data_IF_539438591165
#
_entry.id   IF_539438591165
#
_cell.length_a   1.000
_cell.length_b   1.000
_cell.length_c   1.000
_cell.angle_alpha   90.00
_cell.angle_beta   90.00
_cell.angle_gamma   90.00
#
_symmetry.space_group_name_H-M   'P 1'
#
loop_
_entity.id
_entity.type
_entity.pdbx_description
1 polymer ?
#
# COMPACT_ATOMS: atom_id res chain seq x y z
N UNK A 1 43.89 -5.34 -5.98
CA UNK A 1 43.35 -6.16 -5.44
C UNK A 1 42.18 -5.03 -4.72
N UNK A 2 41.35 -4.40 -5.25
CA UNK A 2 40.81 -3.25 -4.42
C UNK A 2 39.21 -3.44 -3.34
N UNK A 3 40.19 -3.90 -1.94
CA UNK A 3 39.48 -3.72 -0.79
C UNK A 3 38.35 -2.56 -0.43
N UNK A 4 38.08 -1.56 -0.73
CA UNK A 4 37.06 -0.82 -0.75
C UNK A 4 35.31 -1.39 -1.13
N UNK A 5 35.28 -2.12 -0.51
CA UNK A 5 33.60 -2.55 -0.83
C UNK A 5 33.35 -1.04 -0.59
N UNK A 6 32.23 -0.66 -1.36
CA UNK A 6 31.56 0.68 -1.13
C UNK A 6 30.70 0.32 -0.26
N UNK A 7 30.88 0.90 1.00
CA UNK A 7 29.99 1.29 2.06
C UNK A 7 28.45 1.81 1.55
N UNK A 8 28.61 2.42 0.45
CA UNK A 8 27.04 3.04 0.18
C UNK A 8 26.20 2.07 -0.82
N UNK A 9 26.42 0.72 -0.98
CA UNK A 9 25.72 -0.28 -0.99
C UNK A 9 25.44 -1.72 -0.18
N UNK A 10 23.73 -1.82 0.33
CA UNK A 10 23.82 -3.06 1.14
C UNK A 10 23.37 -4.30 0.03
N UNK A 11 24.51 -5.34 -0.21
CA UNK A 11 24.06 -6.17 -1.40
C UNK A 11 23.06 -7.36 -0.59
N UNK A 12 22.04 -8.22 -1.37
CA UNK A 12 20.53 -8.92 -0.67
C UNK A 12 21.95 -10.02 0.39
N UNK A 13 21.36 -10.01 1.52
CA UNK A 13 21.71 -11.31 2.65
C UNK A 13 21.19 -12.07 2.65
N UNK A 14 19.70 -12.42 1.76
CA UNK A 14 19.21 -14.11 2.05
C UNK A 14 19.02 -14.48 0.41
N UNK A 15 19.25 -13.82 -0.68
CA UNK A 15 19.74 -14.28 -1.98
C UNK A 15 20.25 -15.79 -2.34
N UNK A 16 19.52 -16.96 -2.55
CA UNK A 16 19.56 -18.15 -2.52
C UNK A 16 19.11 -18.81 -1.35
N UNK A 17 18.89 -18.32 -0.29
CA UNK A 17 18.53 -18.56 0.79
C UNK A 17 17.44 -18.52 1.26
N UNK A 18 16.52 -17.87 1.18
CA UNK A 18 15.08 -17.28 1.09
C UNK A 18 14.08 -17.23 0.14
N UNK A 19 15.05 -16.73 -1.23
CA UNK A 19 14.06 -16.57 -2.73
C UNK A 19 15.68 -16.87 -3.51
N UNK A 20 14.90 -16.76 -4.51
CA UNK A 20 16.34 -17.53 -5.97
C UNK A 20 17.60 -16.28 -5.79
N UNK A 21 18.47 -16.53 -6.15
CA UNK A 21 19.74 -15.54 -6.27
C UNK A 21 19.67 -15.54 -8.07
N UNK A 22 18.91 -15.98 -8.86
CA UNK A 22 18.90 -15.88 -10.06
C UNK A 22 17.83 -14.77 -10.29
N UNK A 23 18.10 -13.72 -11.25
CA UNK A 23 17.29 -12.74 -11.84
C UNK A 23 15.97 -13.35 -12.11
N UNK A 24 16.39 -14.05 -13.07
CA UNK A 24 15.02 -14.71 -13.70
C UNK A 24 14.15 -15.63 -13.25
N UNK A 25 14.88 -16.26 -12.51
CA UNK A 25 14.05 -17.30 -11.47
C UNK A 25 13.12 -16.92 -10.38
N UNK A 26 13.94 -15.94 -9.90
CA UNK A 26 12.79 -14.64 -8.90
C UNK A 26 12.20 -13.93 -9.81
N UNK A 27 12.23 -13.42 -10.46
CA UNK A 27 11.28 -12.88 -11.52
C UNK A 27 9.82 -13.80 -11.52
N UNK A 28 10.25 -15.28 -12.21
CA UNK A 28 9.48 -16.32 -12.33
C UNK A 28 8.61 -16.57 -11.17
N UNK A 29 9.05 -16.97 -9.99
CA UNK A 29 8.84 -17.41 -9.00
C UNK A 29 7.78 -16.19 -8.07
N UNK A 30 8.26 -14.82 -8.36
CA UNK A 30 7.54 -13.64 -7.89
C UNK A 30 6.25 -13.64 -8.96
N UNK A 31 5.95 -13.49 -9.80
CA UNK A 31 5.07 -13.70 -10.87
C UNK A 31 4.24 -15.40 -10.67
N UNK A 32 4.76 -15.78 -10.40
CA UNK A 32 3.88 -17.20 -10.05
C UNK A 32 2.98 -17.16 -8.97
N UNK A 33 3.58 -16.38 -7.98
CA UNK A 33 2.64 -16.14 -6.44
C UNK A 33 1.08 -15.28 -6.75
N UNK A 34 1.94 -14.34 -7.60
CA UNK A 34 1.12 -13.32 -8.00
C UNK A 34 0.42 -13.65 -9.07
N UNK A 35 0.04 -14.42 -9.22
CA UNK A 35 -0.88 -14.81 -10.38
C UNK A 35 -2.12 -15.64 -10.21
N UNK A 36 -1.39 -16.44 -8.60
CA UNK A 36 -2.24 -17.09 -7.77
C UNK A 36 -3.32 -16.54 -6.74
N UNK A 37 -3.33 -15.37 -6.94
CA UNK A 37 -3.82 -14.59 -5.86
C UNK A 37 -5.65 -14.10 -6.32
N UNK A 38 -6.53 -14.42 -5.42
CA UNK A 38 -8.11 -14.84 -6.21
C UNK A 38 -7.99 -13.37 -7.13
N UNK A 39 -8.92 -13.04 -7.97
CA UNK A 39 -8.91 -12.06 -8.44
C UNK A 39 -9.88 -10.88 -7.63
N UNK A 40 -9.18 -9.48 -7.45
CA UNK A 40 -9.90 -8.72 -6.71
C UNK A 40 -10.50 -8.28 -8.08
N UNK A 41 -11.97 -7.82 -7.55
CA UNK A 41 -12.76 -6.54 -8.57
C UNK A 41 -11.99 -5.48 -8.63
N UNK A 42 -11.55 -5.20 -9.79
CA UNK A 42 -11.13 -3.68 -10.30
C UNK A 42 -11.41 -2.73 -9.15
N UNK A 43 -10.98 -2.13 -8.28
CA UNK A 43 -11.51 -1.06 -7.60
C UNK A 43 -10.66 0.16 -7.78
N UNK A 44 -10.99 1.43 -7.80
CA UNK A 44 -10.37 2.49 -8.24
C UNK A 44 -9.40 2.42 -7.31
N UNK A 45 -7.64 2.66 -6.76
CA UNK A 45 -6.83 3.31 -5.35
C UNK A 45 -6.43 1.82 -5.53
N UNK A 46 -5.52 1.83 -4.02
CA UNK A 46 -4.66 0.89 -3.57
C UNK A 46 -4.54 1.26 -2.10
N UNK A 47 -4.29 0.28 -1.26
CA UNK A 47 -3.85 0.78 0.08
C UNK A 47 -2.75 1.40 0.31
N UNK A 48 -2.82 2.38 1.27
CA UNK A 48 -2.03 3.11 2.01
C UNK A 48 -0.84 2.33 2.43
N UNK A 49 -1.02 1.47 3.49
CA UNK A 49 -0.16 0.50 3.91
C UNK A 49 -0.79 -1.01 3.59
N UNK A 50 0.79 -1.69 4.01
CA UNK A 50 0.30 -3.09 3.63
C UNK A 50 0.80 -4.03 5.30
N UNK A 51 0.38 -4.98 5.67
CA UNK A 51 1.46 -5.52 6.83
C UNK A 51 1.37 -6.98 5.65
N UNK A 52 3.00 -7.62 6.38
CA UNK A 52 3.27 -8.70 5.14
C UNK A 52 4.22 -9.75 5.51
N UNK A 53 4.30 -10.96 5.39
CA UNK A 53 5.07 -11.63 6.17
C UNK A 53 6.38 -12.05 5.50
N UNK A 54 7.54 -11.93 6.39
CA UNK A 54 8.84 -12.41 5.76
C UNK A 54 9.47 -13.97 6.03
N UNK A 55 9.14 -14.81 6.04
CA UNK A 55 9.72 -16.21 5.95
C UNK A 55 10.54 -16.39 4.61
N UNK A 56 10.92 -17.39 4.08
CA UNK A 56 11.20 -17.42 3.04
C UNK A 56 10.43 -18.14 1.88
N UNK A 57 10.36 -17.72 0.78
CA UNK A 57 9.33 -17.60 -0.19
C UNK A 57 8.61 -18.56 -0.57
N UNK A 58 9.17 -19.63 -0.72
CA UNK A 58 8.14 -21.48 -0.21
C UNK A 58 7.09 -21.13 0.48
N UNK A 59 7.47 -20.89 1.78
CA UNK A 59 6.23 -20.44 2.70
C UNK A 59 5.52 -19.72 2.66
N UNK A 60 5.98 -18.07 2.75
CA UNK A 60 5.13 -16.95 3.26
C UNK A 60 4.94 -16.37 1.53
N UNK A 61 5.28 -17.04 0.52
CA UNK A 61 5.22 -16.01 -0.88
C UNK A 61 3.76 -15.73 -1.33
N UNK A 62 3.01 -16.91 -1.27
CA UNK A 62 1.63 -17.17 -1.45
C UNK A 62 0.62 -15.80 -0.61
N UNK A 63 1.26 -16.51 0.76
CA UNK A 63 0.28 -15.14 1.67
C UNK A 63 0.98 -13.81 1.37
N UNK A 64 2.25 -13.52 0.92
CA UNK A 64 2.70 -12.40 0.78
C UNK A 64 1.85 -11.10 -0.11
N UNK A 65 1.90 -12.39 -1.51
CA UNK A 65 1.64 -11.95 -3.05
C UNK A 65 0.30 -11.78 -2.44
N UNK A 66 -0.87 -11.88 -1.31
CA UNK A 66 -1.91 -11.33 -1.93
C UNK A 66 -2.47 -9.84 -1.14
N UNK A 67 -1.37 -10.15 -0.74
CA UNK A 67 -1.26 -8.05 -0.29
C UNK A 67 -0.44 -7.23 -1.61
N UNK A 68 0.46 -7.74 -2.30
CA UNK A 68 1.07 -7.29 -3.65
C UNK A 68 0.04 -7.29 -4.35
N UNK A 69 -0.62 -8.20 -4.66
CA UNK A 69 -1.78 -7.97 -6.17
C UNK A 69 -2.57 -6.74 -5.99
N UNK A 70 -2.53 -6.39 -4.71
CA UNK A 70 -3.16 -5.25 -4.38
C UNK A 70 -2.81 -3.73 -4.85
N UNK A 71 -1.58 -3.64 -4.90
CA UNK A 71 -0.75 -3.26 -5.34
C UNK A 71 -0.36 -2.65 -6.74
N UNK A 72 -0.74 -3.33 -7.71
CA UNK A 72 -0.75 -3.40 -8.89
C UNK A 72 -1.39 -1.39 -9.52
N UNK A 73 -2.38 -1.21 -8.97
CA UNK A 73 -2.65 0.34 -9.28
C UNK A 73 -1.86 0.77 -8.70
N UNK A 74 -0.91 0.86 -8.21
CA UNK A 74 0.28 2.27 -7.78
C UNK A 74 1.30 2.33 -8.63
N UNK A 75 1.93 0.97 -9.39
CA UNK A 75 2.75 1.28 -10.79
C UNK A 75 2.28 2.54 -11.24
N UNK A 76 3.97 2.83 -11.48
CA UNK A 76 3.71 4.54 -12.03
C UNK A 76 3.61 5.43 -10.95
N UNK A 77 2.47 5.40 -9.74
CA UNK A 77 1.95 6.41 -8.95
C UNK A 77 2.89 6.32 -7.89
N UNK A 78 3.25 5.35 -7.03
CA UNK A 78 4.12 5.15 -5.66
C UNK A 78 5.50 5.09 -6.22
N UNK A 79 6.34 6.37 -5.95
CA UNK A 79 7.69 6.44 -5.90
C UNK A 79 8.39 6.54 -4.61
N UNK A 80 7.97 6.74 -3.51
CA UNK A 80 8.72 5.95 -2.29
C UNK A 80 8.13 4.87 -1.85
N UNK A 81 8.91 3.85 -1.08
CA UNK A 81 7.82 2.88 -0.17
C UNK A 81 8.52 3.35 1.01
N UNK A 82 8.19 2.89 2.40
CA UNK A 82 8.65 3.53 3.11
C UNK A 82 8.43 1.80 4.08
N UNK A 83 9.32 0.95 4.57
CA UNK A 83 9.57 -0.45 5.01
C UNK A 83 10.05 -0.14 6.29
N UNK A 84 9.10 -0.87 7.54
CA UNK A 84 9.46 -1.49 8.79
C UNK A 84 9.10 -2.86 9.20
N UNK A 85 10.48 -3.25 10.06
CA UNK A 85 10.44 -4.73 10.17
C UNK A 85 10.87 -4.95 11.54
N UNK A 86 10.65 -6.32 11.97
CA UNK A 86 11.52 -6.26 13.34
C UNK A 86 13.32 -6.36 13.14
N UNK A 87 13.88 -6.26 14.43
CA UNK A 87 15.46 -6.69 14.48
C UNK A 87 15.58 -8.00 14.78
N UNK A 88 16.22 -9.04 13.97
CA UNK A 88 16.41 -10.09 14.52
C UNK A 88 17.91 -10.75 14.92
N UNK A 89 18.75 -9.65 14.14
CA UNK A 89 20.39 -10.27 14.24
C UNK A 89 21.10 -9.27 15.03
N UNK A 90 21.44 -8.12 15.19
CA UNK A 90 21.87 -7.37 15.69
C UNK A 90 20.95 -5.98 16.63
N UNK A 91 21.09 -6.10 18.33
CA UNK A 91 19.49 -5.72 18.79
C UNK A 91 20.38 -3.88 18.67
N UNK A 92 19.10 -3.04 18.18
CA UNK A 92 19.22 -1.45 18.67
C UNK A 92 17.97 -1.57 19.43
N UNK A 93 18.25 -0.35 19.71
CA UNK A 93 17.55 1.01 21.16
C UNK A 93 16.98 2.33 19.83
N UNK A 94 15.43 1.83 19.45
CA UNK A 94 15.03 2.64 18.56
C UNK A 94 14.81 2.48 17.02
N UNK A 95 14.73 3.04 15.97
CA UNK A 95 14.59 2.19 14.64
C UNK A 95 15.57 2.62 14.01
N UNK A 96 16.77 1.72 13.46
CA UNK A 96 17.64 2.14 12.61
C UNK A 96 17.41 1.91 11.49
N UNK A 97 18.29 2.93 10.67
CA UNK A 97 18.29 3.75 9.23
C UNK A 97 19.86 2.75 9.16
N UNK A 98 19.92 2.73 7.62
CA UNK A 98 20.96 2.10 7.21
C UNK A 98 21.81 2.91 6.83
N UNK A 99 23.30 3.08 6.96
CA UNK A 99 24.86 3.68 6.42
C UNK A 99 24.60 3.64 4.99
N UNK A 100 24.45 3.04 4.38
CA UNK A 100 24.37 2.34 2.74
C UNK A 100 23.11 3.76 2.14
N UNK A 101 23.77 3.84 0.74
CA UNK A 101 22.37 4.47 0.08
C UNK A 101 21.60 3.88 -1.31
N UNK A 102 21.93 2.96 -1.30
CA UNK A 102 20.90 1.54 -2.09
C UNK A 102 21.42 0.43 -1.31
N UNK A 103 19.81 -0.68 -1.90
CA UNK A 103 19.98 -1.73 -1.51
C UNK A 103 19.96 -2.16 -2.80
N UNK A 104 20.81 -3.66 -3.09
CA UNK A 104 20.59 -4.36 -4.30
C UNK A 104 19.90 -5.48 -3.65
N UNK A 105 19.17 -5.88 -5.02
CA UNK A 105 18.24 -7.30 -5.02
C UNK A 105 19.07 -8.02 -6.46
N UNK A 106 18.70 -9.23 -6.71
CA UNK A 106 18.72 -9.98 -7.96
C UNK A 106 18.05 -9.64 -9.20
N UNK A 107 17.03 -8.64 -9.25
CA UNK A 107 16.13 -7.79 -9.75
C UNK A 107 16.59 -6.53 -9.99
N UNK A 108 17.52 -6.10 -9.25
CA UNK A 108 17.95 -4.90 -9.55
C UNK A 108 18.31 -3.64 -8.25
N UNK A 109 19.02 -2.76 -8.25
CA UNK A 109 19.32 -1.78 -7.37
C UNK A 109 18.09 -0.78 -6.64
N UNK A 110 17.62 -0.61 -5.89
CA UNK A 110 16.91 0.13 -5.60
C UNK A 110 17.36 1.05 -4.68
N UNK A 111 17.34 2.55 -4.85
CA UNK A 111 18.05 3.73 -4.40
C UNK A 111 17.19 3.97 -2.65
N UNK A 112 18.22 4.66 -1.97
CA UNK A 112 17.30 5.31 -0.46
C UNK A 112 16.79 6.57 -1.01
N UNK A 113 15.91 6.88 -0.40
CA UNK A 113 14.95 8.58 -0.41
C UNK A 113 15.59 9.09 0.60
N UNK A 114 16.92 9.91 0.52
CA UNK A 114 17.47 10.57 1.15
C UNK A 114 16.88 11.36 1.56
N UNK A 115 16.17 12.08 0.86
CA UNK A 115 14.72 13.47 1.31
C UNK A 115 14.10 12.96 2.78
N UNK A 116 13.26 11.65 2.86
CA UNK A 116 12.70 11.29 4.02
C UNK A 116 13.44 10.82 4.85
N UNK A 117 14.29 10.19 4.41
CA UNK A 117 15.75 9.90 5.54
C UNK A 117 16.27 11.42 6.35
N UNK A 118 16.33 12.05 5.59
CA UNK A 118 16.79 13.63 6.24
C UNK A 118 16.02 14.08 7.54
N UNK A 119 14.50 13.49 6.79
CA UNK A 119 12.86 14.29 7.91
C UNK A 119 13.18 13.75 9.17
N UNK A 120 13.35 12.18 8.84
CA UNK A 120 13.09 11.29 10.42
C UNK A 120 14.42 11.62 10.90
N UNK A 121 15.69 11.63 10.30
CA UNK A 121 17.22 11.50 11.28
C UNK A 121 17.04 12.26 12.55
N UNK A 122 16.52 13.22 12.53
CA UNK A 122 16.79 14.28 13.70
C UNK A 122 15.48 13.49 15.17
N UNK A 123 14.60 12.42 14.74
CA UNK A 123 13.77 12.02 15.84
C UNK A 123 15.01 11.03 17.00
N UNK A 124 14.81 11.55 18.39
CA UNK A 124 15.78 11.02 19.57
C UNK A 124 15.36 8.97 19.78
N UNK A 125 14.74 8.59 18.56
CA UNK A 125 14.46 7.23 18.19
C UNK A 125 14.51 6.83 17.23
N UNK A 126 15.72 7.35 16.46
CA UNK A 126 15.99 7.15 15.16
C UNK A 126 17.24 7.50 15.16
N UNK A 127 18.05 5.93 14.78
CA UNK A 127 19.86 5.79 14.95
C UNK A 127 20.55 5.34 13.55
N UNK A 128 21.39 5.38 13.46
CA UNK A 128 22.31 4.62 12.51
C UNK A 128 22.58 3.47 12.41
N UNK A 129 22.58 2.31 12.32
CA UNK A 129 23.29 1.28 12.27
C UNK A 129 23.91 0.17 10.70
N UNK A 130 24.50 0.11 10.37
CA UNK A 130 25.24 -0.36 9.49
C UNK A 130 25.13 -2.12 9.54
N UNK A 131 25.24 -2.31 10.77
CA UNK A 131 25.69 -3.88 11.34
C UNK A 131 24.40 -4.47 11.69
N UNK A 132 23.51 -3.60 11.93
CA UNK A 132 21.50 -3.58 11.95
C UNK A 132 21.32 -4.31 10.60
N UNK A 133 21.20 -3.48 9.99
CA UNK A 133 20.90 -3.21 8.24
C UNK A 133 21.76 -5.01 7.40
N UNK A 134 23.05 -5.38 7.86
CA UNK A 134 24.17 -6.07 7.16
C UNK A 134 22.84 -7.34 6.58
N UNK A 135 22.74 -8.31 8.02
CA UNK A 135 22.42 -9.21 7.73
C UNK A 135 20.49 -9.32 7.90
N UNK A 136 19.41 -8.22 8.29
CA UNK A 136 18.35 -8.08 8.56
C UNK A 136 18.29 -8.80 7.34
N UNK A 137 16.81 -9.59 7.29
CA UNK A 137 16.78 -9.96 6.14
C UNK A 137 15.02 -9.66 6.46
N UNK A 138 13.94 -9.08 7.12
CA UNK A 138 12.74 -9.33 7.12
C UNK A 138 12.35 -7.64 6.51
N UNK A 139 13.09 -6.86 6.07
CA UNK A 139 13.26 -5.84 4.79
C UNK A 139 13.33 -6.50 3.67
N UNK A 140 14.37 -6.85 3.25
CA UNK A 140 14.80 -7.74 2.19
C UNK A 140 14.04 -8.24 1.50
N UNK A 141 13.04 -9.55 1.99
CA UNK A 141 12.41 -10.31 1.47
C UNK A 141 11.23 -9.62 0.79
N UNK A 142 10.74 -8.17 0.78
CA UNK A 142 9.60 -7.67 0.72
C UNK A 142 9.88 -7.56 -0.55
N UNK A 143 11.56 -6.47 -1.21
CA UNK A 143 11.80 -6.15 -2.42
C UNK A 143 11.59 -6.79 -3.43
N UNK A 144 12.17 -8.07 -3.69
CA UNK A 144 11.76 -9.05 -4.95
C UNK A 144 9.89 -8.12 -5.18
N UNK A 145 9.14 -8.05 -4.33
CA UNK A 145 7.94 -8.28 -4.55
C UNK A 145 7.34 -6.97 -5.11
N UNK A 146 8.01 -5.60 -4.39
CA UNK A 146 7.87 -4.31 -5.24
C UNK A 146 8.22 -3.96 -6.00
N UNK A 147 9.58 -4.50 -6.21
CA UNK A 147 9.87 -4.43 -7.50
C UNK A 147 9.41 -4.79 -9.25
N UNK A 148 8.50 -6.30 -8.72
CA UNK A 148 7.38 -6.34 -9.68
C UNK A 148 6.49 -6.04 -9.91
N UNK A 149 5.86 -5.08 -9.06
CA UNK A 149 4.64 -5.03 -9.11
C UNK A 149 4.93 -3.60 -9.14
N UNK A 150 5.93 -2.61 -8.36
CA UNK A 150 5.63 -1.25 -8.61
C UNK A 150 6.49 -0.21 -9.80
N UNK A 151 7.66 -1.29 -10.23
CA UNK A 151 8.92 -0.85 -11.16
C UNK A 151 9.93 -0.53 -10.16
N UNK A 152 10.03 0.72 -10.59
CA UNK A 152 10.84 1.88 -9.70
C UNK A 152 10.57 2.96 -8.87
N UNK A 153 11.38 2.84 -7.44
CA UNK A 153 11.01 3.54 -6.49
C UNK A 153 12.37 3.65 -5.58
N UNK A 154 11.98 4.89 -4.77
CA UNK A 154 13.04 4.90 -3.68
C UNK A 154 12.20 4.47 -2.06
N UNK A 155 13.41 3.73 -1.13
CA UNK A 155 13.68 3.32 -0.37
C UNK A 155 13.63 4.04 0.92
N UNK A 156 13.13 3.46 2.03
CA UNK A 156 13.24 4.16 3.38
C UNK A 156 12.88 3.06 4.00
N UNK A 157 14.01 2.29 4.66
CA UNK A 157 13.93 1.12 5.12
C UNK A 157 14.76 1.10 6.96
N UNK A 158 13.56 0.94 7.67
CA UNK A 158 13.72 0.77 8.98
C UNK A 158 13.17 -0.33 9.43
N UNK A 159 14.86 -0.70 10.42
CA UNK A 159 14.85 -1.68 11.17
C UNK A 159 14.09 -1.37 12.77
N UNK A 160 13.33 -2.13 13.61
CA UNK A 160 12.66 -1.92 14.08
C UNK A 160 13.59 -2.71 15.10
N UNK A 161 13.88 -1.99 16.24
CA UNK A 161 14.48 -2.74 17.83
C UNK A 161 13.78 -2.69 18.58
N UNK A 162 14.15 -2.03 20.01
CA UNK A 162 13.35 -1.59 21.12
C UNK A 162 13.07 -0.11 21.09
N UNK A 163 11.70 -0.42 20.86
CA UNK A 163 11.15 1.07 20.94
C UNK A 163 9.83 0.86 21.28
N UNK A 164 8.80 2.07 21.90
CA UNK A 164 7.67 1.75 22.04
C UNK A 164 6.84 2.44 20.70
N UNK A 165 5.84 1.80 20.39
CA UNK A 165 4.67 1.54 19.19
C UNK A 165 4.50 2.95 18.85
N UNK A 166 4.71 4.32 19.85
CA UNK A 166 4.18 5.71 19.69
C UNK A 166 5.29 6.31 18.92
N UNK A 167 6.47 5.45 19.26
CA UNK A 167 8.04 6.25 18.20
C UNK A 167 8.05 5.60 16.92
N UNK A 168 7.35 4.59 16.81
CA UNK A 168 7.01 3.87 15.33
C UNK A 168 5.89 4.99 14.68
N UNK A 169 5.29 5.30 15.46
CA UNK A 169 4.32 5.79 14.81
C UNK A 169 4.23 7.22 14.36
N UNK A 170 5.18 8.04 15.52
CA UNK A 170 5.93 9.26 15.21
C UNK A 170 6.79 9.13 14.05
N UNK A 171 7.59 8.75 14.14
CA UNK A 171 8.68 8.17 12.78
C UNK A 171 7.47 8.07 11.51
N UNK A 172 6.57 7.42 10.94
CA UNK A 172 5.63 7.31 10.27
C UNK A 172 4.82 8.35 9.96
N UNK A 173 4.41 8.90 10.82
CA UNK A 173 3.52 10.31 10.63
C UNK A 173 4.49 11.43 9.97
N UNK A 174 5.75 11.52 10.10
CA UNK A 174 6.63 11.93 9.38
C UNK A 174 6.58 11.82 8.08
N UNK A 175 6.93 10.94 7.77
CA UNK A 175 7.30 10.20 6.22
C UNK A 175 6.08 9.76 5.77
N UNK A 176 4.83 10.17 5.93
CA UNK A 176 3.53 9.46 6.12
C UNK A 176 3.35 9.66 4.10
N UNK A 177 3.59 11.21 3.81
CA UNK A 177 3.55 11.40 2.52
C UNK A 177 1.64 11.34 2.44
N UNK A 178 1.30 11.29 0.58
CA UNK A 178 0.38 11.36 -0.45
C UNK A 178 0.48 9.67 -0.70
N UNK A 179 -0.36 9.97 -2.67
CA UNK A 179 -0.36 8.96 -2.62
C UNK A 179 1.06 8.06 -3.99
N UNK A 180 2.20 9.10 -3.15
CA UNK A 180 3.44 8.42 -3.82
C UNK A 180 4.25 8.28 -3.00
N UNK A 181 3.78 8.19 -1.84
CA UNK A 181 4.66 7.02 -0.69
C UNK A 181 3.79 5.81 -0.40
N UNK A 182 3.95 4.61 0.09
CA UNK A 182 3.69 3.44 0.18
C UNK A 182 4.31 2.68 1.53
N UNK A 183 3.71 2.52 2.44
CA UNK A 183 4.03 2.23 3.79
C UNK A 183 4.04 0.36 4.19
N UNK A 184 4.97 -0.69 4.21
CA UNK A 184 5.02 -1.76 4.17
C UNK A 184 5.53 -2.25 5.45
N UNK A 185 4.87 -3.04 6.41
CA UNK A 185 5.03 -3.60 7.54
C UNK A 185 5.26 -4.95 7.42
N UNK A 186 6.55 -5.02 7.79
CA UNK A 186 7.62 -6.67 7.81
C UNK A 186 6.57 -7.51 8.95
N UNK A 187 5.62 -8.19 9.15
CA UNK A 187 6.03 -9.08 10.47
C UNK A 187 5.15 -10.61 10.12
N UNK A 188 5.97 -12.10 10.45
CA UNK A 188 5.17 -13.30 10.48
C UNK A 188 4.64 -13.14 12.00
N UNK A 189 3.77 -14.09 12.37
CA UNK A 189 2.68 -14.18 13.15
C UNK A 189 3.88 -15.53 14.50
N UNK A 190 2.85 -16.05 15.18
CA UNK A 190 3.55 -16.87 16.00
C UNK A 190 4.10 -17.77 15.17
N UNK A 191 5.31 -18.24 16.31
CA UNK A 191 6.51 -19.25 16.13
C UNK A 191 6.56 -20.15 16.71
N UNK A 192 6.88 -21.74 16.14
CA UNK A 192 6.87 -22.73 16.18
C UNK A 192 5.96 -23.39 17.33
N UNK A 193 4.61 -22.96 17.16
CA UNK A 193 3.66 -23.85 17.64
C UNK A 193 2.95 -24.93 17.25
N UNK A 194 2.17 -25.75 17.84
CA UNK A 194 1.35 -26.89 17.66
C UNK A 194 0.54 -25.90 16.45
N UNK A 195 -0.18 -26.70 14.65
CA UNK A 195 -0.86 -26.28 14.12
C UNK A 195 -1.98 -25.86 14.92
N UNK A 196 -2.59 -25.96 15.84
CA UNK A 196 -3.91 -25.76 16.45
C UNK A 196 -3.56 -24.82 17.58
N UNK A 197 -2.62 -24.52 18.08
CA UNK A 197 -2.12 -23.49 18.76
C UNK A 197 -1.52 -22.38 17.96
N UNK A 198 -0.94 -22.83 17.14
CA UNK A 198 -0.81 -21.51 15.76
C UNK A 198 -2.16 -20.45 15.33
N UNK A 199 -3.20 -21.50 14.98
CA UNK A 199 -4.40 -20.78 14.57
C UNK A 199 -5.05 -20.38 15.33
N UNK A 200 -5.21 -20.83 16.97
CA UNK A 200 -5.75 -19.59 18.08
C UNK A 200 -5.16 -18.63 18.25
N UNK A 201 -3.85 -18.82 17.85
CA UNK A 201 -2.71 -17.51 18.45
C UNK A 201 -2.96 -16.20 17.44
N UNK A 202 -2.49 -16.74 16.10
CA UNK A 202 -2.44 -15.97 15.03
C UNK A 202 -4.42 -15.66 15.21
N UNK A 203 -5.39 -16.37 15.22
CA UNK A 203 -6.26 -15.78 15.13
C UNK A 203 -7.15 -14.65 16.12
N UNK A 204 -6.25 -14.74 16.86
CA UNK A 204 -6.15 -13.09 18.52
C UNK A 204 -5.43 -12.44 17.64
N UNK A 205 -4.72 -12.57 17.23
CA UNK A 205 -3.49 -11.50 16.61
C UNK A 205 -4.19 -10.78 15.18
N UNK A 206 -4.86 -11.31 14.42
CA UNK A 206 -5.85 -11.08 13.02
C UNK A 206 -7.05 -10.55 13.76
N UNK A 207 -7.69 -10.63 14.88
CA UNK A 207 -8.74 -9.97 15.54
C UNK A 207 -8.12 -8.35 16.29
N UNK A 208 -7.15 -8.66 17.14
CA UNK A 208 -6.19 -7.43 17.13
C UNK A 208 -5.94 -5.88 16.40
N UNK A 209 -5.36 -6.87 14.99
CA UNK A 209 -4.60 -5.85 13.98
C UNK A 209 -5.78 -5.52 13.26
N UNK A 210 -7.55 -5.74 13.14
CA UNK A 210 -8.25 -5.71 12.79
C UNK A 210 -8.98 -4.68 13.39
N UNK A 211 -9.00 -4.68 14.50
CA UNK A 211 -9.42 -3.83 15.49
C UNK A 211 -8.50 -2.98 16.26
N UNK A 212 -7.75 -2.29 15.50
CA UNK A 212 -6.65 -1.33 15.80
C UNK A 212 -5.78 -1.43 17.41
N UNK A 213 -5.70 -2.55 17.67
CA UNK A 213 -5.02 -3.21 18.99
C UNK A 213 -4.13 -2.92 19.02
N UNK A 214 -3.24 -1.70 20.02
CA UNK A 214 -1.87 -2.04 19.21
C UNK A 214 -0.85 -2.43 20.48
N UNK A 215 -1.86 -3.46 21.58
CA UNK A 215 -1.25 -4.59 22.81
C UNK A 215 -0.51 -6.00 22.29
N UNK A 216 -0.40 -5.72 20.35
CA UNK A 216 0.46 -7.06 20.09
C UNK A 216 1.37 -7.41 21.07
N UNK A 217 1.42 -8.19 21.42
CA UNK A 217 2.69 -9.12 22.11
C UNK A 217 3.97 -9.39 20.77
N UNK A 218 5.48 -9.77 21.40
CA UNK A 218 6.17 -10.40 20.46
C UNK A 218 6.14 -11.72 20.30
N UNK A 219 5.52 -12.03 21.08
CA UNK A 219 4.89 -14.01 20.90
C UNK A 219 3.67 -14.32 19.76
N UNK A 220 2.94 -12.92 19.70
CA UNK A 220 1.85 -13.25 18.39
C UNK A 220 2.31 -12.56 17.29
N UNK A 221 3.49 -11.84 17.06
CA UNK A 221 3.77 -11.66 16.18
C UNK A 221 5.26 -10.95 15.91
N UNK A 222 6.32 -11.04 15.18
CA UNK A 222 8.17 -10.88 15.32
C UNK A 222 8.02 -9.79 15.27
N UNK A 223 7.54 -8.92 14.26
CA UNK A 223 6.77 -7.48 14.09
C UNK A 223 6.27 -6.55 15.07
N UNK A 224 6.09 -7.08 16.69
CA UNK A 224 4.80 -6.54 17.15
C UNK A 224 5.16 -5.11 17.33
N UNK A 225 6.19 -4.61 17.40
CA UNK A 225 6.47 -3.19 17.60
C UNK A 225 5.95 -2.58 16.28
N UNK A 226 6.76 -2.59 15.18
CA UNK A 226 6.30 -1.99 13.84
C UNK A 226 5.03 -2.12 13.56
N UNK A 227 4.06 -3.10 13.43
CA UNK A 227 2.29 -3.72 13.53
C UNK A 227 1.84 -2.21 14.64
N UNK A 228 2.67 -2.29 15.66
CA UNK A 228 1.32 -1.83 16.96
C UNK A 228 1.47 -0.32 16.69
N UNK A 229 3.01 0.17 15.60
CA UNK A 229 2.88 1.91 15.60
C UNK A 229 2.18 2.10 14.33
N UNK A 230 2.16 0.80 13.15
CA UNK A 230 1.30 1.35 12.21
C UNK A 230 -0.29 1.26 12.42
N UNK A 231 -0.79 0.27 13.46
CA UNK A 231 -2.20 0.88 13.99
C UNK A 231 -2.26 1.99 14.91
N UNK A 232 -1.69 2.50 15.15
CA UNK A 232 -1.52 3.62 16.00
C UNK A 232 -1.84 4.55 14.99
N UNK A 233 -1.01 4.74 13.90
CA UNK A 233 -0.66 6.08 12.68
C UNK A 233 -1.74 5.42 12.08
N UNK A 234 -2.11 4.66 11.25
CA UNK A 234 -3.33 4.10 10.97
C UNK A 234 -4.89 4.49 11.40
N UNK A 235 -4.71 4.30 12.34
CA UNK A 235 -5.77 5.10 13.59
C UNK A 235 -6.72 6.59 13.32
N UNK A 236 -5.38 7.07 13.45
CA UNK A 236 -5.27 8.38 13.82
C UNK A 236 -5.13 8.76 12.23
N UNK A 237 -4.97 8.28 11.38
CA UNK A 237 -5.31 8.63 9.78
C UNK A 237 -6.83 8.32 9.41
N UNK A 238 -7.34 7.42 9.86
CA UNK A 238 -8.98 6.76 9.52
C UNK A 238 -8.75 5.78 8.77
N UNK A 239 -7.81 5.42 8.91
CA UNK A 239 -7.52 3.82 7.69
C UNK A 239 -8.52 2.76 8.54
N UNK A 240 -9.43 2.37 7.79
CA UNK A 240 -9.94 0.71 8.01
C UNK A 240 -8.36 -0.79 7.16
N UNK A 241 -8.66 -1.25 8.52
CA UNK A 241 -7.90 -2.80 7.94
C UNK A 241 -8.75 -3.83 7.12
N UNK A 242 -8.20 -4.53 6.32
CA UNK A 242 -8.77 -5.73 5.99
C UNK A 242 -7.89 -6.70 5.62
N UNK A 243 -8.10 -8.34 6.55
CA UNK A 243 -7.43 -9.47 6.26
C UNK A 243 -7.76 -9.79 4.78
N UNK A 244 -6.71 -10.21 4.23
CA UNK A 244 -6.29 -11.13 2.73
C UNK A 244 -6.26 -12.43 2.59
N UNK A 245 -5.44 -12.56 3.51
CA UNK A 245 -4.96 -14.21 4.00
C UNK A 245 -4.65 -14.40 4.90
N UNK A 246 -4.24 -15.93 5.74
CA UNK A 246 -4.07 -16.23 6.66
C UNK A 246 -3.23 -17.51 6.83
N UNK A 247 -2.61 -17.76 6.84
CA UNK A 247 -1.95 -19.58 6.62
C UNK A 247 -0.92 -19.50 7.85
N UNK A 248 -0.74 -20.54 7.65
CA UNK A 248 0.89 -21.15 8.20
C UNK A 248 1.73 -21.70 7.74
N UNK A 249 2.86 -22.38 8.18
CA UNK A 249 3.95 -22.99 7.21
C UNK A 249 2.97 -24.57 6.64
N UNK A 250 2.74 -24.88 7.80
CA UNK A 250 2.02 -26.34 7.62
C UNK A 250 0.71 -26.33 6.37
N UNK A 251 0.23 -25.11 5.79
CA UNK A 251 -0.75 -24.93 4.90
C UNK A 251 0.19 -24.55 3.59
N UNK A 252 1.65 -24.66 3.69
CA UNK A 252 2.23 -24.15 2.35
C UNK A 252 3.23 -25.58 2.16
N UNK A 253 4.62 -25.34 2.43
CA UNK A 253 5.47 -26.04 1.94
C UNK A 253 5.74 -26.83 3.60
N UNK A 254 5.24 -26.82 4.74
CA UNK A 254 6.43 -27.07 5.56
C UNK A 254 5.16 -28.17 6.52
N UNK A 255 5.51 -28.82 7.50
CA UNK A 255 5.23 -30.26 7.89
C UNK A 255 3.93 -29.26 8.86
N UNK A 256 2.75 -30.12 9.91
CA UNK A 256 2.16 -29.55 10.52
C UNK A 256 2.69 -29.49 12.15
N UNK A 257 3.58 -30.21 12.44
CA UNK A 257 4.12 -30.23 13.62
C UNK A 257 4.34 -29.08 14.60
N UNK A 258 5.43 -28.11 13.80
CA UNK A 258 5.63 -27.21 14.22
C UNK A 258 5.73 -26.00 13.44
N UNK A 259 4.52 -25.11 13.34
CA UNK A 259 4.36 -24.24 11.96
C UNK A 259 5.00 -22.36 13.19
N UNK A 260 4.98 -21.58 11.51
CA UNK A 260 5.13 -20.35 11.54
C UNK A 260 3.86 -19.80 11.30
N UNK A 261 2.87 -18.87 11.85
CA UNK A 261 2.26 -18.32 11.49
C UNK A 261 2.17 -16.97 10.26
N UNK A 262 1.39 -16.89 9.13
CA UNK A 262 1.71 -15.98 8.29
C UNK A 262 0.28 -15.14 8.06
N UNK A 263 0.38 -13.71 7.65
CA UNK A 263 -1.23 -12.91 7.43
C UNK A 263 -0.38 -11.87 6.64
N UNK A 264 -1.36 -12.03 5.62
CA UNK A 264 -1.46 -10.28 5.07
C UNK A 264 -2.37 -9.67 4.82
N UNK A 265 -2.24 -8.23 4.94
CA UNK A 265 -3.24 -7.15 5.71
C UNK A 265 -3.04 -6.06 4.64
N UNK A 266 -4.10 -5.08 4.28
CA UNK A 266 -4.32 -4.12 3.27
C UNK A 266 -4.65 -2.74 4.38
N UNK A 267 -4.05 -1.52 5.03
CA UNK A 267 -4.56 -0.57 5.13
C UNK A 267 -5.07 0.39 4.10
N UNK A 268 -6.49 0.33 4.13
CA UNK A 268 -6.76 1.85 3.04
C UNK A 268 -7.85 2.83 3.87
N UNK A 269 -7.63 4.05 3.26
CA UNK A 269 -8.76 4.68 3.97
C UNK A 269 -10.00 3.87 3.23
N UNK A 270 -11.05 3.97 4.03
CA UNK A 270 -12.21 3.73 3.51
C UNK A 270 -13.22 4.86 2.58
N UNK A 271 -11.87 5.04 1.36
CA UNK A 271 -12.86 6.00 0.65
C UNK A 271 -14.16 6.23 0.76
N UNK A 272 -14.66 6.91 0.17
CA UNK A 272 -16.38 7.34 0.34
C UNK A 272 -16.46 6.21 -0.77
N UNK A 273 -17.60 5.05 -0.23
CA UNK A 273 -17.62 4.43 -1.41
C UNK A 273 -19.04 5.03 -2.10
N UNK A 274 -19.33 5.59 -3.27
CA UNK A 274 -19.81 6.13 -3.95
C UNK A 274 -20.84 5.08 -4.27
N UNK A 275 -22.03 5.54 -3.37
CA UNK A 275 -23.39 4.17 -3.54
C UNK A 275 -24.33 5.14 -4.41
N UNK A 276 -25.52 4.66 -5.16
CA UNK A 276 -26.32 5.09 -5.97
C UNK A 276 -26.57 6.74 -5.60
N UNK A 277 -27.29 7.20 -4.34
CA UNK A 277 -27.04 8.16 -3.63
C UNK A 277 -26.20 9.50 -4.50
N UNK A 278 -24.33 8.53 -4.34
CA UNK A 278 -23.72 9.71 -4.81
C UNK A 278 -23.49 10.05 -6.35
N UNK A 279 -24.10 8.53 -6.82
CA UNK A 279 -24.78 8.85 -8.69
C UNK A 279 -25.58 9.79 -8.91
N UNK A 280 -26.76 9.55 -7.95
CA UNK A 280 -28.17 10.35 -7.99
C UNK A 280 -27.62 12.00 -8.07
N UNK A 281 -26.96 12.40 -7.28
CA UNK A 281 -26.15 14.06 -7.05
C UNK A 281 -25.37 14.25 -8.28
N UNK A 282 -24.47 13.52 -8.70
CA UNK A 282 -23.64 13.88 -9.86
C UNK A 282 -24.39 13.82 -10.90
N UNK A 283 -25.31 13.11 -11.31
CA UNK A 283 -26.27 13.32 -12.28
C UNK A 283 -27.42 14.70 -12.31
N UNK A 284 -27.66 14.90 -11.01
CA UNK A 284 -28.00 15.91 -10.76
C UNK A 284 -26.95 17.36 -11.38
N UNK A 285 -26.16 17.31 -10.82
CA UNK A 285 -25.21 18.37 -10.74
C UNK A 285 -24.78 18.36 -12.67
N UNK A 286 -24.57 17.28 -13.45
CA UNK A 286 -24.71 17.56 -14.86
C UNK A 286 -25.71 17.72 -15.72
N UNK A 287 -27.02 17.14 -15.35
CA UNK A 287 -28.18 17.90 -15.73
C UNK A 287 -28.45 19.06 -15.88
N UNK A 288 -28.54 20.11 -14.56
CA UNK A 288 -28.67 21.35 -13.73
C UNK A 288 -27.69 22.03 -15.39
N UNK A 289 -26.28 21.56 -15.13
CA UNK A 289 -25.23 22.25 -15.74
C UNK A 289 -25.59 22.50 -17.75
N UNK A 290 -25.92 21.12 -17.83
CA UNK A 290 -26.65 21.70 -19.69
C UNK A 290 -27.95 22.50 -19.24
N UNK A 291 -28.74 22.30 -18.86
CA UNK A 291 -30.00 22.89 -18.40
C UNK A 291 -29.73 24.64 -19.13
N UNK A 292 -28.83 24.93 -18.11
CA UNK A 292 -28.52 26.03 -17.69
C UNK A 292 -27.57 26.70 -18.97
N UNK A 293 -26.64 25.84 -19.38
CA UNK A 293 -26.05 26.19 -20.71
C UNK A 293 -26.61 26.23 -22.09
N UNK A 294 -27.98 25.55 -21.86
CA UNK A 294 -29.32 25.76 -23.03
C UNK A 294 -30.31 26.38 -22.85
N UNK A 295 -30.09 27.90 -21.83
CA UNK A 295 -30.88 28.65 -21.40
C UNK A 295 -32.61 28.24 -20.90
N UNK A 296 -32.33 26.47 -20.86
CA UNK A 296 -33.82 26.66 -19.89
C UNK A 296 -34.16 26.71 -18.72
N UNK A 297 -35.22 27.51 -18.53
CA UNK A 297 -35.59 27.80 -16.92
C UNK A 297 -35.75 26.47 -16.47
N UNK A 298 -34.57 26.06 -15.53
CA UNK A 298 -34.41 25.08 -14.50
C UNK A 298 -34.71 25.46 -13.01
N UNK A 299 -35.46 24.83 -12.33
CA UNK A 299 -35.47 24.82 -10.52
C UNK A 299 -33.91 25.63 -10.17
N UNK A 300 -34.37 26.90 -9.38
CA UNK A 300 -32.47 27.16 -8.60
C UNK A 300 -31.93 25.77 -8.26
N UNK A 301 -30.61 25.37 -8.22
CA UNK A 301 -30.22 24.64 -7.78
C UNK A 301 -29.52 24.64 -6.49
N UNK A 302 -29.75 23.71 -5.62
CA UNK A 302 -29.01 23.43 -4.49
C UNK A 302 -27.82 23.78 -4.67
N UNK A 303 -27.34 24.56 -3.75
CA UNK A 303 -25.52 25.02 -3.75
C UNK A 303 -24.86 23.03 -3.78
N UNK A 304 -24.35 23.08 -4.52
CA UNK A 304 -23.28 21.85 -5.12
C UNK A 304 -22.35 21.56 -4.08
N UNK A 305 -21.90 22.64 -2.62
CA UNK A 305 -21.35 23.08 -1.72
C UNK A 305 -21.16 22.62 -0.46
N UNK A 306 -22.13 21.70 -0.15
CA UNK A 306 -21.87 21.15 1.61
C UNK A 306 -20.78 19.89 1.49
N UNK A 307 -21.33 19.08 0.56
CA UNK A 307 -20.73 17.84 1.03
C UNK A 307 -19.17 17.65 0.63
N UNK A 308 -18.06 17.41 1.38
CA UNK A 308 -16.67 17.39 1.13
C UNK A 308 -16.28 16.20 -0.07
N UNK A 309 -16.75 15.15 -0.47
CA UNK A 309 -16.28 14.60 -1.69
C UNK A 309 -16.72 15.08 -2.82
N UNK A 310 -17.31 16.17 -2.73
CA UNK A 310 -18.07 16.83 -4.44
C UNK A 310 -16.60 18.04 -4.48
N UNK A 311 -15.59 18.00 -3.40
CA UNK A 311 -14.81 19.08 -3.11
C UNK A 311 -13.27 18.67 -3.69
N UNK A 312 -13.46 17.37 -3.46
CA UNK A 312 -11.91 16.58 -3.60
C UNK A 312 -11.75 16.42 -4.89
N UNK A 313 -10.26 16.21 -5.42
CA UNK A 313 -10.08 16.85 -6.70
C UNK A 313 -9.91 15.36 -7.39
N UNK A 314 -10.87 15.18 -8.64
CA UNK A 314 -11.14 13.64 -9.31
C UNK A 314 -11.55 13.91 -10.87
N UNK A 315 -11.27 12.79 -11.34
CA UNK A 315 -11.63 12.84 -12.96
C UNK A 315 -12.92 12.43 -13.29
N UNK A 316 -13.18 13.33 -14.21
CA UNK A 316 -14.67 12.35 -14.57
C UNK A 316 -14.86 12.02 -16.33
N UNK A 317 -15.80 11.32 -16.39
CA UNK A 317 -16.53 11.39 -17.66
C UNK A 317 -18.08 11.02 -18.16
N UNK A 318 -18.25 12.46 -18.33
CA UNK A 318 -19.72 12.71 -18.81
C UNK A 318 -20.19 12.26 -20.18
N UNK A 319 -21.20 11.32 -19.99
CA UNK A 319 -22.09 10.11 -21.67
C UNK A 319 -23.53 10.64 -21.75
N UNK A 320 -23.31 11.58 -22.44
CA UNK A 320 -24.84 11.90 -22.81
C UNK A 320 -25.30 10.71 -23.69
N UNK A 321 -26.56 9.99 -23.63
CA UNK A 321 -27.13 9.50 -24.40
C UNK A 321 -28.50 9.38 -24.43
N UNK A 322 -29.01 9.72 -25.52
CA UNK A 322 -30.61 9.75 -26.64
C UNK A 322 -31.23 8.54 -26.82
N UNK A 323 -31.72 7.72 -25.86
CA UNK A 323 -32.13 6.08 -26.09
C UNK A 323 -30.90 5.45 -25.99
N UNK A 324 -30.79 4.57 -26.76
CA UNK A 324 -29.40 3.77 -26.46
C UNK A 324 -27.94 4.46 -27.74
N UNK A 325 -28.74 5.41 -27.95
CA UNK A 325 -27.51 6.02 -29.06
C UNK A 325 -26.70 7.22 -28.06
N UNK A 326 -25.25 7.10 -28.55
CA UNK A 326 -24.21 8.28 -28.11
C UNK A 326 -24.15 9.38 -28.29
N UNK A 327 -24.55 10.49 -27.91
CA UNK A 327 -24.34 11.57 -28.25
C UNK A 327 -23.36 12.55 -27.76
N UNK A 328 -22.89 12.35 -26.96
CA UNK A 328 -21.38 13.35 -26.17
C UNK A 328 -20.92 12.32 -25.49
N UNK A 329 -19.61 12.31 -25.34
CA UNK A 329 -18.92 12.09 -24.07
C UNK A 329 -17.29 12.61 -23.76
N UNK A 330 -17.56 13.36 -22.74
CA UNK A 330 -15.90 14.20 -22.44
C UNK A 330 -15.76 13.93 -21.23
N UNK A 331 -14.14 13.94 -20.98
CA UNK A 331 -13.36 13.79 -19.51
C UNK A 331 -11.98 13.68 -19.56
N UNK A 332 -11.58 13.69 -18.55
CA UNK A 332 -10.60 13.43 -18.73
C UNK A 332 -9.89 12.29 -17.17
N UNK A 333 -8.39 11.44 -18.01
CA UNK A 333 -8.14 10.73 -17.11
C UNK A 333 -7.24 11.59 -15.66
N UNK A 334 -7.19 12.32 -16.00
CA UNK A 334 -6.42 12.98 -14.48
C UNK A 334 -7.37 13.79 -13.77
N UNK A 335 -7.30 14.07 -12.76
CA UNK A 335 -7.94 14.87 -12.23
C UNK A 335 -7.42 16.36 -12.00
N UNK A 336 -7.97 17.64 -12.77
CA UNK A 336 -7.76 18.78 -12.45
C UNK A 336 -8.48 19.32 -12.06
N UNK A 337 -9.54 19.40 -11.07
CA UNK A 337 -10.77 20.37 -10.18
C UNK A 337 -11.38 19.82 -9.74
N UNK A 338 -12.10 20.14 -8.80
CA UNK A 338 -12.77 19.63 -7.85
C UNK A 338 -13.75 18.73 -8.45
N UNK A 339 -14.44 17.56 -8.00
CA UNK A 339 -15.39 17.11 -8.83
C UNK A 339 -16.64 17.51 -9.21
N UNK A 340 -17.41 18.17 -8.65
CA UNK A 340 -18.73 18.98 -8.59
C UNK A 340 -17.91 19.63 -10.08
N UNK A 341 -16.96 20.34 -9.83
CA UNK A 341 -16.65 21.09 -10.88
C UNK A 341 -16.26 20.62 -12.25
N UNK A 342 -15.47 19.80 -12.28
CA UNK A 342 -14.95 18.32 -13.05
C UNK A 342 -16.49 18.00 -13.84
N UNK A 343 -17.41 17.43 -13.00
CA UNK A 343 -18.76 17.34 -13.67
C UNK A 343 -19.47 18.15 -14.56
N UNK A 344 -19.64 19.32 -14.11
CA UNK A 344 -20.10 19.94 -14.14
C UNK A 344 -19.84 20.96 -15.51
N UNK A 345 -18.58 20.82 -15.93
CA UNK A 345 -17.52 21.53 -16.82
C UNK A 345 -17.44 20.57 -18.32
N UNK A 346 -17.46 19.36 -17.55
CA UNK A 346 -17.83 18.13 -18.55
C UNK A 346 -19.15 17.87 -19.28
N UNK A 347 -20.04 18.02 -18.23
CA UNK A 347 -21.38 17.96 -19.06
C UNK A 347 -22.11 19.28 -19.81
N UNK A 348 -21.38 20.37 -19.55
CA UNK A 348 -21.79 21.52 -20.63
C UNK A 348 -20.95 21.34 -21.55
N UNK A 349 -19.79 20.50 -21.89
CA UNK A 349 -19.06 20.67 -23.33
C UNK A 349 -20.05 19.11 -23.96
N UNK A 350 -20.03 18.11 -23.17
CA UNK A 350 -20.57 17.15 -23.99
C UNK A 350 -22.26 17.31 -24.57
N UNK A 351 -23.25 18.75 -23.69
CA UNK A 351 -23.99 19.15 -24.35
C UNK A 351 -23.86 19.56 -25.79
N UNK A 352 -22.60 21.08 -25.60
CA UNK A 352 -22.54 21.03 -26.84
C UNK A 352 -21.91 20.77 -27.94
N UNK A 353 -21.60 19.31 -27.77
CA UNK A 353 -20.92 18.81 -28.98
C UNK A 353 -22.26 18.43 -29.62
N UNK A 354 -23.73 17.75 -29.04
CA UNK A 354 -24.53 18.01 -29.26
C UNK A 354 -25.37 18.54 -30.23
N UNK A 355 -25.03 19.66 -29.98
CA UNK A 355 -26.05 20.92 -30.63
C UNK A 355 -25.47 20.62 -32.30
N UNK A 356 -24.06 20.84 -32.27
CA UNK A 356 -23.93 20.74 -34.02
C UNK A 356 -24.14 19.72 -35.08
N UNK A 357 -25.36 19.01 -34.27
CA UNK A 357 -26.15 17.85 -35.73
C UNK A 357 -27.34 18.64 -35.70
N UNK A 358 -27.90 19.07 -37.04
CA UNK A 358 -29.10 19.82 -37.47
C UNK A 358 -30.43 19.27 -36.87
N UNK A 359 -31.38 20.28 -36.64
CA UNK A 359 -32.59 19.80 -36.61
C UNK A 359 -33.15 19.03 -37.66
N UNK A 360 -33.76 17.79 -37.53
CA UNK A 360 -34.81 17.80 -38.95
C UNK A 360 -36.31 18.05 -38.55
#
# INVERSE_FOLDING_TARGET
>A
MSLFRNAEVRPPAVASLFYPGDARTLAEEVSSYLDQTEEAPLAPGFPKAVIVPHAGFIYSGPVAASAYDRLRPARGIVSRVVILGPCHRVPVRGLALPRAKAFDTPLGRIPLDEEAIASIRGLPQVVESAATHAEEHALEVQLPFLQRVLGGFSLVPLVVGDAAPEKVADALERIWGGTETLIVISSDLSHYHSYESARRIDGATVRAILGFDAGISHEQACGATPVAGMLIAAKRKGLAAKLLDCRNSGDTAGDKSRVVGYASFALASEGLRYGAEHGRKLLRIARQSISAALGARGEPGAPVAEESWLRESRASFVTLMLGDELRGCVGALEAQRPLAQDVAENARAAGASCSSTTPS
#
